data_IF_494808326016
#
_entry.id   IF_494808326016
#
_cell.length_a   1.000
_cell.length_b   1.000
_cell.length_c   1.000
_cell.angle_alpha   90.00
_cell.angle_beta   90.00
_cell.angle_gamma   90.00
#
_symmetry.space_group_name_H-M   'P 1'
#
loop_
_entity.id
_entity.type
_entity.pdbx_description
1 polymer ?
#
# COMPACT_ATOMS: atom_id res chain seq x y z
N UNK A 1 12.03 -34.18 -1.49
CA UNK A 1 13.18 -33.81 -1.23
C UNK A 1 14.50 -34.12 -2.20
N UNK A 2 15.29 -33.02 -2.76
CA UNK A 2 16.36 -33.32 -3.32
C UNK A 2 16.66 -34.50 -4.38
N UNK A 3 14.96 -33.95 -5.30
CA UNK A 3 14.46 -34.89 -5.96
C UNK A 3 14.57 -36.66 -5.60
N UNK A 4 14.74 -37.26 -4.58
CA UNK A 4 14.82 -38.44 -4.50
C UNK A 4 13.03 -38.73 -3.89
N UNK A 5 13.32 -40.10 -4.32
CA UNK A 5 11.74 -41.24 -4.44
C UNK A 5 11.30 -41.51 -3.06
N UNK A 6 12.13 -41.48 -2.18
CA UNK A 6 11.98 -41.80 -0.95
C UNK A 6 12.82 -40.90 -0.06
N UNK A 7 12.16 -41.19 1.05
CA UNK A 7 12.83 -39.95 2.09
C UNK A 7 13.76 -40.78 2.56
N UNK A 8 14.85 -40.12 3.13
CA UNK A 8 16.67 -40.70 3.70
C UNK A 8 16.01 -41.38 4.98
N UNK A 9 17.09 -42.09 5.30
CA UNK A 9 16.63 -43.08 6.87
C UNK A 9 17.04 -42.31 7.85
N UNK A 10 17.93 -41.28 7.47
CA UNK A 10 18.41 -40.26 9.11
C UNK A 10 17.86 -39.04 8.89
N UNK A 11 17.36 -38.12 9.71
CA UNK A 11 17.10 -36.54 9.61
C UNK A 11 18.83 -35.38 9.55
N UNK A 12 18.18 -34.63 8.96
CA UNK A 12 19.44 -33.80 8.45
C UNK A 12 18.68 -32.67 9.27
N UNK A 13 19.51 -31.67 9.72
CA UNK A 13 18.92 -30.32 10.59
C UNK A 13 19.70 -29.24 9.27
N UNK A 14 18.53 -28.72 9.37
CA UNK A 14 18.07 -27.54 8.52
C UNK A 14 18.77 -26.02 9.13
N UNK A 15 19.43 -25.50 8.53
CA UNK A 15 20.26 -24.21 9.53
C UNK A 15 19.55 -23.19 8.56
N UNK A 16 18.65 -22.41 9.31
CA UNK A 16 17.90 -21.26 9.02
C UNK A 16 18.70 -20.08 9.94
N UNK A 17 18.69 -18.78 9.33
CA UNK A 17 18.67 -17.65 10.17
C UNK A 17 17.66 -16.98 10.23
N UNK A 18 16.79 -17.61 11.61
CA UNK A 18 16.07 -16.95 12.30
C UNK A 18 16.15 -15.92 13.78
N UNK A 19 15.49 -14.69 13.59
CA UNK A 19 15.54 -13.59 14.36
C UNK A 19 14.74 -13.52 15.08
N UNK A 20 15.14 -14.54 16.63
CA UNK A 20 14.53 -14.43 17.86
C UNK A 20 14.19 -12.93 18.49
N UNK A 21 13.12 -12.53 19.21
CA UNK A 21 12.54 -11.54 19.78
C UNK A 21 13.87 -11.28 20.58
N UNK A 22 14.50 -10.05 20.49
CA UNK A 22 15.69 -9.05 21.22
C UNK A 22 16.78 -9.62 20.29
N UNK A 23 16.94 -10.71 19.32
CA UNK A 23 17.84 -10.73 19.20
C UNK A 23 18.43 -9.99 17.95
N UNK A 24 19.88 -9.76 17.38
CA UNK A 24 20.18 -8.40 16.29
C UNK A 24 19.75 -8.93 15.26
N UNK A 25 18.85 -7.44 14.42
CA UNK A 25 18.08 -7.57 13.01
C UNK A 25 19.36 -7.67 12.00
N UNK A 26 18.71 -8.20 10.92
CA UNK A 26 19.81 -7.87 9.68
C UNK A 26 19.59 -6.37 9.02
N UNK A 27 21.21 -5.82 9.24
CA UNK A 27 21.15 -4.58 8.34
C UNK A 27 20.82 -4.52 7.33
N UNK A 28 20.16 -3.60 6.29
CA UNK A 28 19.75 -4.19 4.94
C UNK A 28 20.24 -2.61 3.82
N UNK A 29 20.52 -2.87 2.97
CA UNK A 29 20.68 -1.71 1.65
C UNK A 29 20.04 -1.82 0.62
N UNK A 30 19.55 -0.74 0.15
CA UNK A 30 18.65 -0.53 -0.59
C UNK A 30 19.14 -0.10 -2.13
N UNK A 31 19.22 -0.61 -3.21
CA UNK A 31 20.10 -0.72 -4.71
C UNK A 31 18.89 -0.54 -5.91
N UNK A 32 19.59 0.41 -6.59
CA UNK A 32 18.71 0.21 -8.38
C UNK A 32 19.98 -0.39 -8.99
N UNK A 33 19.50 -0.93 -9.93
CA UNK A 33 20.40 -1.68 -10.94
C UNK A 33 19.42 -0.63 -12.55
N UNK A 34 20.50 -0.13 -12.95
CA UNK A 34 20.19 0.54 -14.34
C UNK A 34 20.50 -0.89 -15.15
N UNK A 35 19.07 -0.78 -16.05
CA UNK A 35 19.28 -1.93 -17.00
C UNK A 35 20.34 -1.92 -17.79
N UNK A 36 19.98 -0.72 -18.39
CA UNK A 36 20.82 -0.16 -20.29
C UNK A 36 22.46 -0.22 -20.43
N UNK A 37 23.01 -0.10 -19.00
CA UNK A 37 24.19 -0.41 -18.29
C UNK A 37 24.78 -1.67 -17.96
N UNK A 38 23.79 -2.15 -16.71
CA UNK A 38 23.70 -2.71 -16.11
C UNK A 38 24.64 -2.60 -14.29
N UNK A 39 24.59 -0.99 -14.42
CA UNK A 39 25.63 -0.44 -12.72
C UNK A 39 24.52 -0.41 -12.25
N UNK A 40 25.31 -0.78 -10.66
CA UNK A 40 24.55 -0.94 -9.40
C UNK A 40 25.18 0.61 -8.64
N UNK A 41 23.70 1.03 -8.33
CA UNK A 41 23.78 2.55 -7.10
C UNK A 41 22.99 2.31 -6.56
N UNK A 42 23.96 2.16 -4.99
CA UNK A 42 23.97 2.36 -3.56
C UNK A 42 22.97 3.65 -3.08
N UNK A 43 21.55 3.30 -2.91
CA UNK A 43 20.24 4.38 -2.32
C UNK A 43 21.08 4.70 -0.75
N UNK A 44 21.34 6.13 -0.74
CA UNK A 44 21.24 6.26 1.02
C UNK A 44 19.66 5.73 1.57
N UNK A 45 20.30 5.26 2.46
CA UNK A 45 18.99 4.63 3.84
C UNK A 45 19.85 5.15 5.29
N UNK A 46 19.49 6.31 5.37
CA UNK A 46 19.93 6.73 6.59
C UNK A 46 18.87 7.54 7.69
N UNK A 47 17.26 7.16 7.23
CA UNK A 47 16.03 7.46 8.00
C UNK A 47 16.06 6.86 9.38
N UNK A 48 16.85 5.92 9.91
CA UNK A 48 16.63 5.35 11.21
C UNK A 48 18.72 4.51 11.23
N UNK A 49 19.18 4.52 12.23
CA UNK A 49 20.44 4.34 12.48
C UNK A 49 20.36 2.60 11.65
N UNK A 50 21.48 1.98 11.40
CA UNK A 50 21.35 0.64 11.06
C UNK A 50 20.49 -0.48 11.41
N UNK A 51 21.23 -0.71 12.89
CA UNK A 51 20.75 -1.80 13.39
C UNK A 51 18.78 -1.73 13.60
N UNK A 52 18.43 -0.26 13.45
CA UNK A 52 17.14 0.02 13.94
C UNK A 52 16.31 -0.05 12.59
N UNK A 53 17.12 -0.14 11.34
CA UNK A 53 16.05 0.71 10.36
C UNK A 53 15.61 -0.87 9.51
N UNK A 54 13.93 -0.73 9.79
CA UNK A 54 13.58 -1.72 8.55
C UNK A 54 12.81 -0.93 7.70
N UNK A 55 13.42 -1.61 6.29
CA UNK A 55 12.45 -0.98 5.05
C UNK A 55 11.15 -2.21 4.91
N UNK A 56 10.36 -1.08 4.68
CA UNK A 56 8.94 -1.79 4.78
C UNK A 56 8.50 -2.15 3.43
N UNK A 57 8.49 -0.65 2.54
CA UNK A 57 7.91 -0.69 0.91
C UNK A 57 8.63 0.11 0.62
N UNK A 58 9.30 -0.38 -0.87
CA UNK A 58 9.46 0.64 -1.78
C UNK A 58 8.84 0.64 -2.91
N UNK A 59 8.40 1.55 -3.73
CA UNK A 59 7.33 2.01 -4.40
C UNK A 59 7.96 3.21 -5.66
N UNK A 60 7.36 3.28 -6.67
CA UNK A 60 7.69 4.03 -7.56
C UNK A 60 6.44 5.35 -7.66
N UNK A 61 6.55 6.58 -7.47
CA UNK A 61 5.86 7.95 -6.71
C UNK A 61 6.07 8.43 -8.26
N UNK A 62 5.92 7.80 -9.51
CA UNK A 62 6.66 8.12 -11.16
C UNK A 62 5.92 7.34 -12.06
N UNK A 63 5.99 7.93 -13.15
CA UNK A 63 5.35 6.97 -14.23
C UNK A 63 6.96 6.80 -15.37
N UNK A 64 7.91 7.57 -14.42
CA UNK A 64 9.20 7.60 -15.88
C UNK A 64 10.16 6.96 -14.85
N UNK A 65 10.42 6.43 -13.71
CA UNK A 65 11.44 6.31 -12.79
C UNK A 65 12.27 7.46 -12.36
N UNK A 66 11.86 8.83 -12.66
CA UNK A 66 12.76 9.82 -11.93
C UNK A 66 12.22 9.69 -10.76
N UNK A 67 11.63 9.28 -9.81
CA UNK A 67 11.43 9.17 -7.88
C UNK A 67 10.60 8.07 -7.80
N UNK A 68 11.90 7.25 -6.75
CA UNK A 68 11.14 6.10 -5.70
C UNK A 68 11.15 6.59 -4.59
N UNK A 69 10.08 5.89 -3.73
CA UNK A 69 9.71 5.88 -2.54
C UNK A 69 9.95 4.96 -1.66
N UNK A 70 10.67 5.01 -0.24
CA UNK A 70 10.70 3.64 0.39
C UNK A 70 10.37 4.40 1.70
N UNK A 71 9.49 3.29 2.35
CA UNK A 71 8.96 3.65 4.33
C UNK A 71 9.66 2.68 4.79
N UNK A 72 10.35 3.34 5.65
CA UNK A 72 11.65 3.19 6.59
C UNK A 72 10.88 3.34 8.30
N UNK A 73 10.89 2.18 8.85
CA UNK A 73 10.75 2.17 10.33
C UNK A 73 11.79 1.73 11.31
N UNK A 74 11.70 2.52 12.25
CA UNK A 74 12.24 2.12 13.65
C UNK A 74 12.45 0.78 14.15
N UNK A 75 13.19 -0.27 14.51
CA UNK A 75 13.08 -1.31 15.14
C UNK A 75 11.70 -1.74 16.16
N UNK A 76 10.92 -0.64 16.69
CA UNK A 76 10.09 -0.58 17.52
C UNK A 76 8.79 -0.38 16.99
N UNK A 77 8.98 -0.30 15.67
CA UNK A 77 7.41 -0.23 14.91
C UNK A 77 6.40 1.49 14.99
N UNK A 78 7.02 2.18 15.94
CA UNK A 78 6.33 3.22 16.50
C UNK A 78 6.75 4.58 15.42
N UNK A 79 8.00 4.47 14.76
CA UNK A 79 8.72 5.54 14.36
C UNK A 79 8.53 5.22 12.55
N UNK A 80 8.12 5.97 11.54
CA UNK A 80 8.26 5.69 10.11
C UNK A 80 8.78 7.04 9.56
N UNK A 81 9.38 7.03 8.40
CA UNK A 81 9.84 7.57 7.39
C UNK A 81 10.04 7.38 6.12
N UNK A 82 8.83 8.16 5.02
CA UNK A 82 9.17 7.94 4.13
C UNK A 82 10.05 9.02 3.22
N UNK A 83 11.04 8.60 2.34
CA UNK A 83 12.04 8.85 2.03
C UNK A 83 11.56 9.04 0.10
N UNK A 84 11.83 10.12 -0.20
CA UNK A 84 11.63 10.21 -2.09
C UNK A 84 13.15 10.27 -2.57
N UNK A 85 13.37 9.32 -3.53
CA UNK A 85 15.25 9.32 -3.94
C UNK A 85 14.97 9.44 -5.31
N UNK A 86 15.88 10.11 -5.89
CA UNK A 86 15.74 10.85 -7.52
C UNK A 86 16.76 9.83 -7.97
N UNK A 87 16.36 8.66 -8.59
CA UNK A 87 17.84 7.46 -9.02
C UNK A 87 18.81 7.65 -9.44
N UNK A 88 19.02 8.92 -10.44
CA UNK A 88 19.88 9.28 -11.38
C UNK A 88 20.74 10.07 -10.29
N UNK A 89 20.16 10.75 -9.30
CA UNK A 89 21.40 11.28 -8.32
C UNK A 89 21.71 11.15 -7.45
N UNK A 90 20.90 10.02 -7.08
CA UNK A 90 21.07 9.52 -5.48
C UNK A 90 20.69 10.66 -4.60
N UNK A 91 20.14 11.64 -5.13
CA UNK A 91 19.96 12.57 -3.96
C UNK A 91 18.16 12.19 -2.97
N UNK A 92 17.95 12.15 -2.15
CA UNK A 92 17.14 11.82 -1.46
C UNK A 92 16.47 13.10 -0.02
N UNK A 93 14.69 12.87 -0.10
CA UNK A 93 14.31 13.70 0.98
C UNK A 93 13.63 12.93 1.85
N UNK A 94 13.12 13.10 3.05
CA UNK A 94 12.10 12.59 3.90
C UNK A 94 11.31 13.23 3.52
N UNK A 95 10.00 13.21 3.20
CA UNK A 95 8.95 14.02 2.55
C UNK A 95 7.80 13.71 3.42
N UNK A 96 8.14 12.70 4.68
CA UNK A 96 6.58 12.00 5.64
C UNK A 96 7.30 11.50 6.95
N UNK A 97 6.57 12.05 8.09
CA UNK A 97 6.93 10.99 9.09
C UNK A 97 5.61 10.95 10.39
N UNK A 98 5.98 9.67 10.40
CA UNK A 98 5.16 9.37 11.28
C UNK A 98 5.51 9.09 13.04
N UNK A 99 4.75 9.52 14.30
CA UNK A 99 5.00 9.34 15.58
C UNK A 99 3.96 8.57 16.00
N UNK A 100 4.02 7.17 16.22
CA UNK A 100 2.95 6.39 16.84
C UNK A 100 3.10 5.91 18.05
N UNK A 101 4.12 6.49 18.86
CA UNK A 101 4.31 6.15 20.40
C UNK A 101 3.25 5.80 21.17
N UNK A 102 1.86 6.35 21.14
CA UNK A 102 0.49 5.68 21.57
C UNK A 102 0.47 4.08 20.96
N UNK A 103 1.11 3.50 19.92
CA UNK A 103 0.71 2.03 19.75
C UNK A 103 1.97 1.54 19.17
N UNK A 104 1.56 0.97 17.80
CA UNK A 104 2.52 0.76 16.50
C UNK A 104 1.79 0.93 15.06
N UNK A 105 2.82 1.36 14.16
CA UNK A 105 2.40 1.54 12.39
C UNK A 105 2.19 0.64 11.94
N UNK A 106 1.04 0.69 11.46
CA UNK A 106 0.64 -0.78 10.59
C UNK A 106 1.27 -0.40 9.32
N UNK A 107 1.92 -1.68 8.93
CA UNK A 107 2.27 -1.89 7.57
C UNK A 107 1.18 -2.33 6.14
N UNK A 108 0.97 -1.03 5.73
CA UNK A 108 -0.28 -0.98 5.06
C UNK A 108 -0.31 -1.53 3.68
N UNK A 109 1.10 -1.61 2.91
CA UNK A 109 1.80 -1.57 1.39
C UNK A 109 1.09 -0.95 0.74
N UNK A 110 0.56 0.87 0.43
CA UNK A 110 -0.17 0.57 -0.26
C UNK A 110 -0.20 2.13 -0.85
N UNK A 111 1.50 1.99 -1.03
CA UNK A 111 1.73 3.52 -1.69
C UNK A 111 1.52 3.50 -3.27
N UNK A 112 0.62 4.37 -3.81
CA UNK A 112 0.53 4.04 -4.96
C UNK A 112 0.51 5.34 -6.18
N UNK A 113 1.17 5.38 -7.17
CA UNK A 113 1.31 6.85 -7.85
C UNK A 113 -0.13 7.22 -8.33
N UNK A 114 -1.01 8.46 -7.72
CA UNK A 114 -2.01 9.06 -8.66
C UNK A 114 -1.14 10.30 -9.87
N UNK A 115 -0.27 10.81 -9.36
CA UNK A 115 -0.02 12.24 -10.58
C UNK A 115 -0.64 13.06 -10.22
N UNK A 116 -0.85 13.90 -11.25
CA UNK A 116 -1.46 15.69 -10.67
C UNK A 116 -2.53 15.43 -10.99
N UNK A 117 -3.31 16.35 -9.55
CA UNK A 117 -4.79 16.30 -9.42
C UNK A 117 -5.25 17.19 -10.18
N UNK A 118 -4.73 17.92 -10.60
CA UNK A 118 -5.40 19.29 -11.85
C UNK A 118 -4.01 19.97 -12.29
N UNK A 119 -3.80 20.54 -13.23
CA UNK A 119 -3.07 20.95 -14.38
C UNK A 119 -2.37 21.58 -13.80
N UNK A 120 -1.97 21.63 -12.55
CA UNK A 120 -0.55 21.61 -12.16
C UNK A 120 0.53 20.97 -12.16
N UNK A 121 1.62 21.11 -12.22
CA UNK A 121 3.16 20.21 -12.12
C UNK A 121 3.23 19.51 -10.82
N UNK A 122 2.22 19.75 -9.72
CA UNK A 122 2.49 18.75 -8.53
C UNK A 122 1.46 17.70 -8.74
N UNK A 123 2.64 16.17 -8.21
CA UNK A 123 2.48 14.99 -8.63
C UNK A 123 1.90 14.31 -6.92
N UNK A 124 1.28 13.41 -6.60
CA UNK A 124 0.87 13.34 -5.69
C UNK A 124 0.89 11.74 -5.91
N UNK A 125 1.20 10.92 -4.45
CA UNK A 125 1.00 9.17 -4.15
C UNK A 125 -0.20 9.09 -3.29
N UNK A 126 -1.11 7.99 -3.25
CA UNK A 126 -2.46 7.67 -2.17
C UNK A 126 -1.16 6.70 -1.03
N UNK A 127 -1.48 6.66 0.01
CA UNK A 127 -1.27 5.80 0.82
C UNK A 127 -2.49 5.67 2.10
N UNK A 128 -2.14 4.79 2.78
CA UNK A 128 -3.19 3.94 3.98
C UNK A 128 -2.30 4.69 5.15
N UNK A 129 -3.11 5.49 6.15
CA UNK A 129 -2.53 5.70 7.04
C UNK A 129 -3.78 5.76 8.42
N UNK A 130 -3.60 5.56 9.70
CA UNK A 130 -4.28 5.50 11.07
C UNK A 130 -4.31 6.83 12.26
N UNK A 131 -3.65 7.85 10.85
CA UNK A 131 -3.40 8.90 11.36
C UNK A 131 -4.67 9.68 12.11
N UNK A 132 -5.98 9.63 12.19
CA UNK A 132 -7.12 9.96 12.80
C UNK A 132 -7.78 9.09 13.87
N UNK A 133 -7.33 7.99 13.89
CA UNK A 133 -7.32 7.04 14.73
C UNK A 133 -7.59 5.61 14.07
N UNK A 134 -7.89 5.38 12.77
CA UNK A 134 -8.54 4.69 11.99
C UNK A 134 -7.93 4.67 10.79
N UNK A 135 -7.60 3.47 9.76
CA UNK A 135 -6.72 3.21 8.70
C UNK A 135 -7.76 4.18 7.82
N UNK A 136 -7.51 5.38 7.41
CA UNK A 136 -7.95 6.13 5.95
C UNK A 136 -7.18 6.32 4.69
N UNK A 137 -7.77 6.37 3.84
CA UNK A 137 -6.87 7.00 2.49
C UNK A 137 -6.75 8.55 2.54
N UNK A 138 -5.36 8.59 2.19
CA UNK A 138 -4.80 10.01 1.92
C UNK A 138 -4.20 9.88 0.34
N UNK A 139 -3.96 11.21 -0.04
CA UNK A 139 -3.29 11.71 -0.53
C UNK A 139 -1.80 12.90 -0.26
N UNK A 140 -1.36 12.16 -0.50
CA UNK A 140 0.51 12.96 0.06
C UNK A 140 1.47 13.40 -1.14
N UNK A 141 1.73 14.65 -0.80
CA UNK A 141 2.45 15.40 -2.21
C UNK A 141 3.96 14.52 -2.67
N UNK A 142 3.93 14.20 -3.75
CA UNK A 142 5.78 13.36 -3.80
C UNK A 142 6.58 14.20 -3.45
N UNK A 143 6.90 15.76 -2.68
CA UNK A 143 7.58 16.50 -2.40
C UNK A 143 7.76 16.91 -0.73
N UNK A 144 6.80 16.25 -0.43
CA UNK A 144 6.34 16.40 0.96
C UNK A 144 5.06 17.66 0.99
N UNK A 145 4.48 17.93 2.35
CA UNK A 145 3.36 19.08 2.83
C UNK A 145 2.34 18.38 2.84
N UNK A 146 1.33 19.29 3.34
CA UNK A 146 0.33 18.57 4.39
C UNK A 146 -0.73 17.72 3.18
N UNK A 147 -1.08 16.76 3.81
CA UNK A 147 -1.96 15.03 3.33
C UNK A 147 -3.18 15.95 3.13
N UNK A 148 -3.88 15.38 2.03
CA UNK A 148 -5.39 15.50 1.89
C UNK A 148 -6.13 13.99 2.28
N UNK A 149 -6.82 13.93 3.39
CA UNK A 149 -7.17 13.03 3.18
C UNK A 149 -8.92 12.74 2.55
N UNK A 150 -9.05 11.74 2.21
CA UNK A 150 -10.08 11.15 1.39
C UNK A 150 -11.21 10.50 2.01
N UNK A 151 -10.83 9.76 3.30
CA UNK A 151 -12.00 8.85 3.84
C UNK A 151 -11.83 9.32 5.35
N UNK A 152 -13.09 9.48 6.47
CA UNK A 152 -12.74 9.49 7.32
C UNK A 152 -13.91 8.95 8.63
N UNK A 153 -13.48 8.15 9.91
CA UNK A 153 -15.01 8.12 10.49
C UNK A 153 -14.43 6.92 10.92
N UNK A 154 -15.39 6.29 12.51
CA UNK A 154 -15.12 5.12 13.23
C UNK A 154 -15.51 3.90 12.10
N UNK A 155 -14.62 3.90 11.13
CA UNK A 155 -14.36 2.26 10.06
C UNK A 155 -13.19 2.43 9.81
N UNK A 156 -12.38 1.19 8.82
CA UNK A 156 -11.41 1.16 9.05
C UNK A 156 -11.38 1.33 7.13
N UNK A 157 -10.57 1.22 6.05
CA UNK A 157 -10.04 0.85 4.71
C UNK A 157 -9.43 -0.05 4.88
N UNK A 158 -9.59 -1.11 4.50
CA UNK A 158 -8.80 -2.52 4.19
C UNK A 158 -7.95 -2.63 3.37
N UNK A 159 -7.92 -2.22 2.45
CA UNK A 159 -7.24 -2.38 1.24
C UNK A 159 -7.38 -1.29 -0.24
N UNK A 160 -6.83 -0.92 -0.74
CA UNK A 160 -6.96 -0.22 -1.90
C UNK A 160 -7.03 -0.94 -2.70
N UNK A 161 -8.02 -1.39 -3.90
CA UNK A 161 -8.42 -2.13 -4.88
C UNK A 161 -8.04 -1.82 -6.22
N UNK A 162 -8.04 -0.28 -6.78
CA UNK A 162 -7.88 0.60 -7.71
C UNK A 162 -7.60 1.91 -7.52
N UNK A 163 -6.85 2.65 -8.53
CA UNK A 163 -6.86 4.19 -8.88
C UNK A 163 -7.51 4.10 -10.38
N UNK A 164 -8.41 4.78 -10.20
CA UNK A 164 -8.84 5.35 -11.62
C UNK A 164 -8.60 7.02 -11.75
N UNK A 165 -7.22 7.65 -12.10
CA UNK A 165 -6.63 8.24 -12.62
C UNK A 165 -7.49 9.49 -13.75
N UNK A 166 -8.40 8.90 -14.13
CA UNK A 166 -9.11 9.66 -15.56
C UNK A 166 -10.45 10.22 -15.03
N UNK A 167 -10.98 9.05 -13.62
CA UNK A 167 -12.12 9.52 -13.35
C UNK A 167 -12.06 10.11 -11.77
N UNK A 168 -11.00 10.50 -11.78
CA UNK A 168 -10.37 10.64 -10.16
C UNK A 168 -11.03 9.74 -8.87
N UNK A 169 -11.12 8.83 -9.10
CA UNK A 169 -11.36 7.77 -8.04
C UNK A 169 -10.51 6.76 -8.00
N UNK A 170 -10.44 6.27 -5.97
CA UNK A 170 -9.68 5.49 -5.28
C UNK A 170 -10.88 4.00 -5.10
N UNK A 171 -10.68 3.14 -5.70
CA UNK A 171 -11.78 2.41 -5.38
C UNK A 171 -10.93 1.59 -4.03
N UNK A 172 -11.89 0.81 -3.15
CA UNK A 172 -11.45 0.57 -2.00
C UNK A 172 -12.23 -0.39 -1.16
N UNK A 173 -12.24 -1.23 -0.23
CA UNK A 173 -12.74 -2.15 0.43
C UNK A 173 -12.79 -1.78 1.90
N UNK A 174 -13.64 -1.62 2.94
CA UNK A 174 -13.94 -1.05 4.07
C UNK A 174 -14.62 -1.71 5.20
N UNK A 175 -14.78 -1.57 6.36
CA UNK A 175 -15.53 -2.29 7.22
C UNK A 175 -16.51 -0.98 7.59
N UNK A 176 -16.93 0.11 6.77
CA UNK A 176 -17.78 1.30 7.10
C UNK A 176 -19.07 0.94 7.60
N UNK A 177 -19.79 -0.06 7.16
CA UNK A 177 -21.29 -0.56 7.92
C UNK A 177 -21.45 -1.65 8.90
N UNK A 178 -19.76 -2.46 9.15
CA UNK A 178 -20.03 -2.88 10.01
C UNK A 178 -18.18 -3.48 10.38
N UNK A 179 -17.96 -3.65 11.56
CA UNK A 179 -16.79 -3.99 11.76
C UNK A 179 -16.71 -5.37 11.16
N UNK A 180 -17.01 -6.81 11.52
CA UNK A 180 -17.27 -8.17 10.95
C UNK A 180 -17.72 -7.95 9.08
N UNK A 181 -17.96 -6.99 8.61
CA UNK A 181 -18.43 -6.95 6.94
C UNK A 181 -17.03 -6.34 6.08
N UNK A 182 -16.84 -6.48 4.98
CA UNK A 182 -16.50 -5.88 4.34
C UNK A 182 -17.29 -5.59 2.55
N UNK A 183 -17.45 -3.85 2.36
CA UNK A 183 -18.06 -3.92 1.34
C UNK A 183 -17.04 -2.96 0.10
N UNK A 184 -17.28 -2.90 -1.02
CA UNK A 184 -16.26 -2.39 -2.02
C UNK A 184 -16.96 -1.00 -2.25
N UNK A 185 -16.16 0.07 -2.13
CA UNK A 185 -16.21 1.41 -1.82
C UNK A 185 -15.29 2.41 -3.42
N UNK A 186 -15.52 3.52 -3.39
CA UNK A 186 -15.10 4.76 -4.18
C UNK A 186 -15.09 5.86 -3.60
N UNK A 187 -14.10 6.43 -3.52
CA UNK A 187 -13.79 7.68 -3.46
C UNK A 187 -13.11 9.15 -4.22
N UNK A 188 -14.34 9.84 -4.45
CA UNK A 188 -13.92 11.16 -5.47
C UNK A 188 -12.41 11.49 -4.54
N UNK A 189 -11.32 12.59 -4.71
CA UNK A 189 -10.49 13.00 -4.39
C UNK A 189 -10.86 14.41 -4.70
N UNK A 190 -11.90 14.88 -5.95
CA UNK A 190 -12.24 16.28 -5.62
C UNK A 190 -13.85 16.51 -5.20
N UNK A 191 -14.74 15.38 -4.87
CA UNK A 191 -15.91 15.61 -4.01
C UNK A 191 -15.75 15.24 -2.69
N UNK A 192 -14.99 14.06 -2.45
CA UNK A 192 -14.34 12.94 -1.02
C UNK A 192 -16.09 12.05 -1.19
N UNK A 193 -17.01 12.59 -2.12
CA UNK A 193 -17.98 11.41 -1.91
C UNK A 193 -17.35 10.08 -1.83
N UNK A 194 -18.45 9.45 -0.86
CA UNK A 194 -18.27 7.79 -0.78
C UNK A 194 -19.29 6.44 -1.31
N UNK A 195 -20.14 6.72 -2.43
CA UNK A 195 -20.75 5.73 -2.93
C UNK A 195 -19.88 4.57 -2.69
N UNK A 196 -20.62 3.27 -2.32
CA UNK A 196 -21.08 1.63 -2.47
C UNK A 196 -20.61 1.47 -3.73
N UNK A 197 -20.08 0.19 -4.19
CA UNK A 197 -20.27 -0.48 -5.34
C UNK A 197 -21.36 -1.60 -5.34
N UNK A 198 -21.59 -2.12 -3.86
CA UNK A 198 -22.21 -3.22 -3.59
C UNK A 198 -23.65 -2.36 -3.15
N UNK A 199 -24.51 -3.13 -2.82
CA UNK A 199 -25.58 -2.87 -1.51
C UNK A 199 -24.95 -3.00 -0.36
N UNK A 200 -24.73 -1.99 0.01
CA UNK A 200 -23.74 -1.90 1.39
C UNK A 200 -25.09 -1.77 2.73
N UNK A 201 -26.34 -2.04 2.29
CA UNK A 201 -27.13 -2.57 3.28
C UNK A 201 -27.66 -3.99 3.65
N UNK A 202 -26.91 -4.75 2.91
CA UNK A 202 -26.95 -5.86 3.09
C UNK A 202 -25.63 -6.67 3.50
N UNK A 203 -25.61 -7.34 4.79
CA UNK A 203 -24.06 -7.85 5.26
C UNK A 203 -23.78 -9.19 4.71
N UNK A 204 -22.35 -8.85 4.32
CA UNK A 204 -21.03 -9.19 3.22
C UNK A 204 -19.69 -9.32 3.47
N UNK A 205 -19.42 -10.32 2.38
CA UNK A 205 -17.74 -9.73 2.76
C UNK A 205 -17.48 -9.70 1.04
N UNK A 206 -17.32 -8.72 0.90
CA UNK A 206 -17.17 -8.14 -0.70
C UNK A 206 -15.72 -7.95 -0.86
N UNK A 207 -15.53 -8.82 -2.18
CA UNK A 207 -14.00 -8.26 -2.54
C UNK A 207 -13.75 -7.89 -4.45
N UNK A 208 -12.94 -7.20 -4.42
CA UNK A 208 -13.14 -6.20 -6.21
C UNK A 208 -11.83 -6.55 -6.76
N UNK A 209 -11.58 -6.99 -7.67
CA UNK A 209 -10.67 -7.06 -8.86
C UNK A 209 -10.61 -6.41 -10.53
N UNK A 210 -9.64 -5.29 -10.15
CA UNK A 210 -9.79 -4.54 -11.34
C UNK A 210 -9.30 -5.12 -12.70
N UNK A 211 -9.73 -4.74 -13.62
CA UNK A 211 -8.62 -4.86 -14.51
C UNK A 211 -7.94 -4.44 -14.93
N UNK A 212 -6.42 -4.41 -15.29
CA UNK A 212 -5.36 -3.11 -15.65
C UNK A 212 -5.59 -1.85 -16.14
N UNK A 213 -6.50 -0.94 -16.83
CA UNK A 213 -6.44 -0.14 -17.43
C UNK A 213 -7.79 0.39 -16.23
N UNK A 214 -8.57 -0.21 -15.81
CA UNK A 214 -9.99 0.18 -14.35
C UNK A 214 -11.34 0.32 -15.19
N UNK A 215 -11.06 -0.60 -16.34
CA UNK A 215 -12.89 -0.29 -17.31
C UNK A 215 -13.39 -1.37 -16.34
N UNK A 216 -12.96 -2.62 -16.07
CA UNK A 216 -13.92 -3.69 -15.92
C UNK A 216 -13.35 -4.42 -14.42
N UNK A 217 -14.30 -4.84 -13.16
CA UNK A 217 -13.89 -5.38 -12.56
C UNK A 217 -14.61 -6.60 -12.61
N UNK A 218 -14.42 -7.42 -11.76
CA UNK A 218 -14.85 -8.67 -11.02
C UNK A 218 -15.10 -8.75 -9.46
N UNK A 219 -16.42 -9.06 -9.12
CA UNK A 219 -16.78 -8.51 -7.73
C UNK A 219 -16.89 -10.20 -6.97
N UNK A 220 -16.36 -9.96 -6.26
CA UNK A 220 -16.58 -11.70 -5.22
C UNK A 220 -17.36 -11.18 -3.72
N UNK A 221 -18.68 -12.28 -4.33
CA UNK A 221 -19.38 -12.04 -2.60
C UNK A 221 -18.47 -13.42 -2.00
N UNK A 222 -17.67 -13.36 -1.10
CA UNK A 222 -17.22 -14.70 -0.40
C UNK A 222 -17.99 -15.11 1.05
N UNK A 223 -19.15 -14.41 1.14
CA UNK A 223 -20.23 -14.26 2.35
C UNK A 223 -20.67 -13.97 3.07
N UNK A 224 -21.65 -14.30 4.31
CA UNK A 224 -21.82 -15.12 4.73
C UNK A 224 -22.46 -16.32 4.20
N UNK A 225 -23.12 -15.94 3.01
CA UNK A 225 -23.82 -17.32 2.43
C UNK A 225 -22.35 -17.87 1.17
N UNK A 226 -23.23 -19.09 -0.08
CA UNK A 226 -22.82 -19.55 -0.56
C UNK A 226 -21.96 -18.17 -1.86
N UNK A 227 -20.57 -18.57 -1.96
CA UNK A 227 -20.01 -17.79 -2.67
C UNK A 227 -20.04 -17.42 -4.45
N UNK A 228 -20.07 -16.25 -4.72
CA UNK A 228 -20.14 -16.11 -6.21
C UNK A 228 -19.29 -15.05 -6.65
N UNK A 229 -19.48 -15.10 -7.85
CA UNK A 229 -18.43 -14.03 -8.65
C UNK A 229 -18.97 -13.41 -9.54
N UNK A 230 -19.07 -12.05 -10.06
CA UNK A 230 -19.66 -11.24 -11.14
C UNK A 230 -19.21 -10.65 -12.07
N UNK A 231 -19.04 -10.06 -13.38
CA UNK A 231 -18.38 -9.22 -14.07
C UNK A 231 -18.90 -8.13 -14.39
N UNK A 232 -18.32 -6.94 -13.85
CA UNK A 232 -19.13 -5.68 -14.29
C UNK A 232 -18.03 -4.82 -15.18
N UNK A 233 -18.83 -3.76 -15.59
CA UNK A 233 -18.11 -2.53 -16.58
C UNK A 233 -17.93 -1.51 -15.09
N UNK A 234 -16.75 -0.45 -15.47
CA UNK A 234 -17.01 0.62 -14.39
C UNK A 234 -17.79 1.72 -14.53
N UNK A 235 -18.14 1.43 -15.97
CA UNK A 235 -19.42 2.50 -16.30
C UNK A 235 -20.93 2.11 -16.45
N UNK A 236 -21.12 1.21 -15.49
CA UNK A 236 -22.57 0.94 -15.55
C UNK A 236 -23.21 1.74 -13.99
N UNK A 237 -24.17 1.98 -14.75
CA UNK A 237 -25.02 3.02 -13.35
C UNK A 237 -25.91 2.00 -12.96
N UNK A 238 -26.12 0.49 -13.07
CA UNK A 238 -27.16 -0.14 -12.34
C UNK A 238 -26.09 -0.95 -11.42
N UNK A 239 -26.11 -0.63 -10.57
CA UNK A 239 -25.41 -1.18 -9.26
C UNK A 239 -25.89 -2.39 -9.56
N UNK A 240 -24.91 -3.42 -8.70
CA UNK A 240 -25.11 -4.96 -8.16
C UNK A 240 -26.24 -5.34 -7.58
#
# INVERSE_FOLDING_TARGET
MDNEKLAPTYPRELDLRYLKVGSKNPTVELNILDLSDREYKPVPVDAFEPEELIIGEVAWVTKDHSALIYRAFNRVQDHDAHVVVNPETLKSKVVRKRDGSDGWLEHTLSISFVGPLSCKKDTYYVDVSDEDGWNHIYLYHVKGGKAIQLTSGEWEVSTILNIDTAKKLVYFQASKRHSTERHVYNVSWETKKIPPLVDDTVPGYWLASFSSSGGYYILNYQGPNVPYQELYTTNTTSKP
#
